data_IF_091617396629
#
_entry.id   IF_091617396629
#
_cell.length_a   1.000
_cell.length_b   1.000
_cell.length_c   1.000
_cell.angle_alpha   90.00
_cell.angle_beta   90.00
_cell.angle_gamma   90.00
#
_symmetry.space_group_name_H-M   'P 1'
#
loop_
_entity.id
_entity.type
_entity.pdbx_description
1 polymer ?
#
# COMPACT_ATOMS: atom_id res chain seq x y z
N UNK A 1 12.26 -16.07 -11.66
CA UNK A 1 11.18 -15.17 -9.86
C UNK A 1 11.21 -13.97 -10.54
N UNK A 2 10.29 -12.91 -9.79
CA UNK A 2 10.66 -11.37 -9.91
C UNK A 2 9.96 -10.87 -8.06
N UNK A 3 10.95 -9.85 -7.81
CA UNK A 3 10.72 -9.48 -6.52
C UNK A 3 10.47 -8.16 -6.45
N UNK A 4 9.79 -7.45 -5.64
CA UNK A 4 10.07 -5.78 -5.25
C UNK A 4 10.18 -5.85 -3.83
N UNK A 5 11.34 -5.05 -3.48
CA UNK A 5 11.40 -4.81 -2.01
C UNK A 5 10.41 -4.18 -1.37
N UNK A 6 9.95 -4.46 -0.24
CA UNK A 6 8.99 -3.84 0.34
C UNK A 6 9.78 -2.75 1.20
N UNK A 7 8.35 -1.65 1.03
CA UNK A 7 8.99 -0.49 1.80
C UNK A 7 8.60 -0.59 3.11
N UNK A 8 7.82 -1.20 3.84
CA UNK A 8 7.42 -1.53 4.69
C UNK A 8 8.61 -2.68 5.63
N UNK A 9 9.14 -3.53 5.21
CA UNK A 9 10.92 -3.56 5.54
C UNK A 9 12.20 -2.92 5.61
N UNK A 10 11.97 -2.13 4.39
CA UNK A 10 13.40 -0.75 4.11
C UNK A 10 12.43 -0.20 5.57
N UNK A 11 11.83 0.72 5.83
CA UNK A 11 11.31 1.54 7.04
C UNK A 11 11.94 0.63 8.05
N UNK A 12 10.95 -0.72 9.15
CA UNK A 12 11.50 -1.50 9.81
C UNK A 12 12.64 -1.36 10.45
N UNK A 13 13.30 -2.26 9.11
CA UNK A 13 15.00 -2.06 9.51
C UNK A 13 15.88 -1.16 9.83
N UNK A 14 15.06 0.18 9.17
CA UNK A 14 16.45 1.49 9.42
C UNK A 14 15.60 2.24 10.82
N UNK A 15 14.46 2.17 11.24
CA UNK A 15 14.10 2.54 12.15
C UNK A 15 13.27 1.76 13.47
N UNK A 16 13.72 0.83 13.10
CA UNK A 16 12.81 -0.13 14.21
C UNK A 16 11.36 -0.60 13.95
N UNK A 17 10.71 -1.22 14.12
CA UNK A 17 9.38 -1.89 14.34
C UNK A 17 8.88 -0.73 14.91
N UNK A 18 8.57 -0.53 16.27
CA UNK A 18 8.01 0.46 16.84
C UNK A 18 8.04 1.93 16.39
N UNK A 19 9.26 2.45 16.27
CA UNK A 19 8.93 3.71 15.63
C UNK A 19 8.49 4.08 14.30
N UNK A 20 9.00 3.04 13.10
CA UNK A 20 7.87 2.86 12.04
C UNK A 20 6.38 2.83 11.82
N UNK A 21 6.04 2.01 13.02
CA UNK A 21 4.48 2.30 13.25
C UNK A 21 3.61 3.10 14.25
N UNK A 22 4.45 4.24 14.05
CA UNK A 22 4.01 5.42 14.66
C UNK A 22 3.85 7.15 14.11
N UNK A 23 2.83 7.49 13.97
CA UNK A 23 1.89 8.29 12.77
C UNK A 23 2.57 9.49 12.47
N UNK A 24 3.61 9.94 13.93
CA UNK A 24 4.17 10.97 14.44
C UNK A 24 5.49 10.84 13.84
N UNK A 25 6.15 9.75 13.87
CA UNK A 25 7.67 9.49 13.70
C UNK A 25 8.10 9.35 12.30
N UNK A 26 8.77 9.89 11.98
CA UNK A 26 9.29 10.56 10.68
C UNK A 26 10.86 10.06 10.25
N UNK A 27 11.37 9.81 9.29
CA UNK A 27 12.73 9.39 9.03
C UNK A 27 13.39 10.43 9.67
N UNK A 28 14.73 10.21 9.54
CA UNK A 28 15.81 11.35 9.82
C UNK A 28 16.34 11.62 8.64
N UNK A 29 17.26 12.60 8.54
CA UNK A 29 18.11 12.54 6.91
C UNK A 29 18.74 11.25 6.67
N UNK A 30 19.40 10.92 7.76
CA UNK A 30 20.82 9.67 7.42
C UNK A 30 19.89 8.03 7.46
N UNK A 31 18.24 8.06 8.09
CA UNK A 31 17.27 7.08 8.44
C UNK A 31 16.55 7.19 6.83
N UNK A 32 16.43 8.44 6.44
CA UNK A 32 16.01 8.40 4.57
C UNK A 32 16.96 8.09 3.51
N UNK A 33 18.48 8.52 3.99
CA UNK A 33 19.65 8.22 3.36
C UNK A 33 19.43 6.35 3.21
N UNK A 34 19.94 5.93 4.06
CA UNK A 34 20.22 4.69 4.27
C UNK A 34 18.82 3.80 3.53
N UNK A 35 17.56 4.19 3.39
CA UNK A 35 16.39 3.74 2.91
C UNK A 35 16.45 3.85 1.35
N UNK A 36 16.98 5.13 0.86
CA UNK A 36 17.47 5.13 -0.39
C UNK A 36 18.39 4.25 -1.32
N UNK A 37 19.81 4.09 -0.05
CA UNK A 37 20.83 2.99 -0.62
C UNK A 37 19.97 1.70 -0.36
N UNK A 38 19.30 1.29 0.55
CA UNK A 38 18.73 0.02 0.15
C UNK A 38 18.09 -0.42 -0.63
N UNK A 39 17.29 0.85 -1.19
CA UNK A 39 16.26 0.46 -2.52
C UNK A 39 17.56 0.49 -3.74
N UNK A 40 18.25 1.32 -4.01
CA UNK A 40 19.31 0.91 -4.83
C UNK A 40 19.81 -0.04 -5.08
N UNK A 41 21.13 -0.65 -3.70
CA UNK A 41 21.03 -1.76 -3.50
C UNK A 41 20.30 -2.99 -4.15
N UNK A 42 18.71 -3.10 -3.77
CA UNK A 42 18.07 -3.85 -3.87
C UNK A 42 17.51 -4.26 -5.41
N UNK A 43 17.40 -2.79 -6.24
CA UNK A 43 17.25 -2.64 -7.98
C UNK A 43 18.57 -2.96 -8.67
N UNK A 44 19.94 -2.81 -7.72
CA UNK A 44 21.15 -3.34 -8.60
C UNK A 44 20.98 -5.01 -8.40
N UNK A 45 20.53 -5.52 -7.33
CA UNK A 45 20.91 -6.94 -7.09
C UNK A 45 19.57 -7.69 -8.05
N UNK A 46 18.98 -7.02 -8.98
CA UNK A 46 17.73 -7.47 -9.47
C UNK A 46 16.61 -7.70 -9.38
N UNK A 47 15.89 -6.66 -8.16
CA UNK A 47 14.68 -6.53 -7.73
C UNK A 47 13.85 -5.43 -9.00
N UNK A 48 12.61 -6.03 -9.43
CA UNK A 48 12.06 -5.30 -10.33
C UNK A 48 10.95 -3.80 -9.72
N UNK A 49 11.56 -3.36 -8.32
CA UNK A 49 10.95 -2.11 -8.02
C UNK A 49 10.85 -2.20 -6.45
N UNK A 50 9.61 -1.41 -5.73
CA UNK A 50 9.39 -1.14 -4.87
C UNK A 50 7.72 -1.43 -4.16
N UNK A 51 7.58 -2.35 -3.45
CA UNK A 51 6.13 -2.44 -3.08
C UNK A 51 6.05 -1.44 -1.99
N UNK A 52 5.12 -0.37 -1.99
CA UNK A 52 4.54 0.20 -0.73
C UNK A 52 2.97 0.16 -0.54
N UNK A 53 2.36 -0.42 0.53
CA UNK A 53 1.11 -0.24 0.95
C UNK A 53 0.68 0.61 1.60
N UNK A 54 -0.25 1.15 1.30
CA UNK A 54 -0.67 2.85 2.28
C UNK A 54 -2.32 2.38 3.23
N UNK A 55 -2.90 1.72 2.79
CA UNK A 55 -3.94 1.60 3.35
C UNK A 55 -3.98 1.18 4.41
N UNK A 56 -4.88 1.91 5.85
CA UNK A 56 -5.39 1.91 6.76
C UNK A 56 -5.06 0.27 7.47
N UNK A 57 -6.09 -0.47 6.63
CA UNK A 57 -6.68 -1.75 7.44
C UNK A 57 -6.00 -2.40 7.35
N UNK A 58 -4.29 -2.65 6.56
CA UNK A 58 -3.44 -3.59 6.61
C UNK A 58 -2.64 -3.62 7.90
N UNK A 59 -3.17 -4.99 8.55
CA UNK A 59 -2.27 -4.70 10.02
C UNK A 59 -1.33 -5.75 9.95
N UNK A 60 -0.60 -5.51 11.04
CA UNK A 60 0.76 -6.25 10.95
C UNK A 60 0.77 -7.63 12.21
N UNK A 61 0.74 -8.80 11.26
CA UNK A 61 0.48 -9.81 12.66
C UNK A 61 1.81 -9.56 13.73
N UNK A 62 1.75 -11.04 14.63
CA UNK A 62 2.76 -11.00 15.31
C UNK A 62 2.97 -10.97 16.27
N UNK A 63 3.22 -11.09 18.15
CA UNK A 63 3.37 -10.89 19.48
C UNK A 63 3.70 -9.24 19.59
N UNK A 64 4.81 -8.48 19.02
CA UNK A 64 5.39 -7.32 19.11
C UNK A 64 4.41 -6.19 18.56
N UNK A 65 3.45 -6.30 17.31
CA UNK A 65 3.15 -5.04 17.24
C UNK A 65 1.80 -5.31 16.85
N UNK A 66 1.20 -6.43 16.91
CA UNK A 66 -0.23 -6.81 16.53
C UNK A 66 -1.43 -5.85 16.32
N UNK A 67 -1.95 -6.17 15.50
CA UNK A 67 -2.80 -4.47 14.89
C UNK A 67 -2.42 -3.57 14.79
N UNK A 68 -0.81 -3.57 14.64
CA UNK A 68 -0.88 -2.26 14.27
C UNK A 68 -0.85 -2.11 13.00
N UNK A 69 -0.89 -0.73 12.07
CA UNK A 69 -1.00 -0.62 10.76
C UNK A 69 0.36 -0.57 10.01
N UNK A 70 0.70 -1.29 9.31
CA UNK A 70 1.95 -1.21 8.18
C UNK A 70 2.77 -0.18 8.40
N UNK A 71 3.98 -0.17 8.34
CA UNK A 71 4.78 1.17 8.34
C UNK A 71 4.88 2.10 7.42
N UNK A 72 4.82 1.41 6.11
CA UNK A 72 4.15 2.22 4.82
C UNK A 72 3.35 3.11 4.86
N UNK A 73 2.41 2.94 5.79
CA UNK A 73 1.21 3.39 5.48
C UNK A 73 1.59 5.31 6.64
N UNK A 74 2.38 5.14 7.23
CA UNK A 74 2.96 6.56 7.72
C UNK A 74 4.17 7.25 7.46
N UNK A 75 4.12 6.58 6.15
CA UNK A 75 5.23 7.08 5.16
C UNK A 75 4.56 8.60 4.96
N UNK A 76 5.75 9.58 5.21
CA UNK A 76 5.19 10.97 4.61
C UNK A 76 5.56 11.45 3.29
N UNK A 77 5.03 12.46 2.84
CA UNK A 77 5.05 12.78 1.24
C UNK A 77 6.52 12.72 0.69
N UNK A 78 7.76 13.39 1.47
CA UNK A 78 8.86 13.49 1.49
C UNK A 78 9.49 12.26 1.17
N UNK A 79 9.52 11.65 1.85
CA UNK A 79 10.12 10.10 1.85
C UNK A 79 9.43 9.28 0.39
N UNK A 80 7.88 9.64 0.42
CA UNK A 80 7.56 8.60 -0.92
C UNK A 80 8.33 8.85 -1.91
N UNK A 81 8.05 10.81 -2.36
CA UNK A 81 9.01 11.84 -3.52
C UNK A 81 10.33 11.07 -3.70
N UNK A 82 10.92 10.78 -2.39
CA UNK A 82 12.64 10.44 -2.71
C UNK A 82 12.92 9.30 -3.50
N UNK A 83 12.15 7.91 -2.66
CA UNK A 83 11.98 6.57 -3.10
C UNK A 83 11.54 6.67 -4.45
N UNK A 84 10.66 7.41 -4.74
CA UNK A 84 9.76 7.03 -6.23
C UNK A 84 10.85 8.00 -7.40
N UNK A 85 11.62 8.79 -7.23
CA UNK A 85 12.46 9.84 -7.71
C UNK A 85 13.45 8.63 -8.15
N UNK A 86 14.32 7.53 -7.38
CA UNK A 86 14.90 6.34 -7.59
C UNK A 86 14.59 5.63 -8.80
N UNK A 87 12.77 5.15 -7.98
CA UNK A 87 12.14 4.38 -9.51
C UNK A 87 12.41 4.81 -10.91
N UNK A 88 11.95 6.42 -10.79
CA UNK A 88 11.72 6.79 -12.00
C UNK A 88 13.17 7.04 -12.86
N UNK A 89 14.25 7.20 -12.06
CA UNK A 89 15.42 7.61 -12.52
C UNK A 89 16.04 6.37 -13.29
N UNK A 90 16.03 4.92 -12.23
CA UNK A 90 16.34 3.19 -12.75
C UNK A 90 15.20 2.56 -13.76
N UNK A 91 14.34 3.26 -13.95
CA UNK A 91 12.84 3.22 -14.60
C UNK A 91 11.82 1.44 -14.24
N UNK A 92 12.29 1.46 -12.95
CA UNK A 92 11.81 0.71 -11.99
C UNK A 92 10.38 0.63 -11.50
N UNK A 93 9.21 0.18 -11.48
CA UNK A 93 8.10 -0.62 -10.57
C UNK A 93 7.84 -0.13 -9.61
N UNK A 94 7.41 1.27 -9.27
CA UNK A 94 6.18 0.89 -7.95
C UNK A 94 5.25 0.10 -7.96
N UNK A 95 5.41 -0.48 -6.89
CA UNK A 95 3.71 -1.72 -6.85
C UNK A 95 3.11 -0.63 -5.65
N UNK A 96 1.74 -0.67 -5.77
CA UNK A 96 0.89 0.03 -4.55
C UNK A 96 -0.76 -0.08 -4.25
N UNK A 97 -1.16 -0.54 -3.34
CA UNK A 97 -1.89 -0.74 -2.57
C UNK A 97 -3.11 1.06 -2.80
N UNK A 98 -3.79 1.11 -3.60
CA UNK A 98 -4.57 2.38 -3.55
C UNK A 98 -5.26 2.44 -2.50
N UNK A 99 -5.64 3.19 -1.69
CA UNK A 99 -6.87 3.70 -0.77
C UNK A 99 -8.45 4.27 -1.85
N UNK A 100 -8.74 3.32 -2.43
CA UNK A 100 -10.17 3.38 -3.45
C UNK A 100 -11.21 4.11 -2.80
N UNK A 101 -11.25 4.29 -1.32
CA UNK A 101 -12.57 5.38 -0.78
C UNK A 101 -11.93 6.49 -0.60
N UNK A 102 -10.98 6.48 -0.64
CA UNK A 102 -10.24 7.93 -0.93
C UNK A 102 -9.90 8.46 -1.79
N UNK A 103 -10.80 9.35 -3.30
CA UNK A 103 -10.92 9.61 -4.48
C UNK A 103 -9.37 10.86 -4.93
N UNK A 104 -9.04 11.42 -3.21
CA UNK A 104 -7.50 12.08 -3.43
C UNK A 104 -6.48 11.17 -3.83
N UNK A 105 -6.37 9.98 -3.24
CA UNK A 105 -5.48 9.50 -2.89
C UNK A 105 -5.39 8.51 -4.24
N UNK A 106 -6.84 8.21 -4.49
CA UNK A 106 -6.37 7.50 -5.90
C UNK A 106 -5.64 8.10 -7.08
N UNK A 107 -6.38 9.35 -7.04
CA UNK A 107 -6.01 11.03 -8.21
C UNK A 107 -4.52 10.93 -7.96
N UNK A 108 -4.04 11.20 -6.92
CA UNK A 108 -2.15 11.03 -6.59
C UNK A 108 -2.09 10.12 -7.26
N UNK A 109 -1.99 8.52 -6.96
CA UNK A 109 -1.28 7.48 -7.15
C UNK A 109 -1.58 7.49 -8.95
N UNK A 110 -2.52 8.32 -9.36
CA UNK A 110 -2.76 7.92 -10.76
C UNK A 110 -1.80 9.38 -11.53
N UNK A 111 -1.99 10.39 -10.89
CA UNK A 111 -1.10 11.39 -11.24
C UNK A 111 0.41 11.11 -11.27
N UNK A 112 0.83 10.32 -10.37
CA UNK A 112 2.38 9.68 -10.35
C UNK A 112 2.81 9.14 -11.25
N UNK A 113 2.20 8.67 -12.37
CA UNK A 113 2.16 8.06 -13.78
C UNK A 113 2.52 8.33 -14.77
N UNK A 114 1.91 9.68 -14.31
CA UNK A 114 2.55 10.79 -15.18
C UNK A 114 3.70 11.69 -15.53
N UNK A 115 4.44 11.44 -16.76
CA UNK A 115 5.95 12.15 -16.97
C UNK A 115 5.70 13.21 -16.99
N UNK A 116 5.18 14.18 -16.93
CA UNK A 116 5.10 15.90 -17.20
C UNK A 116 6.21 16.60 -16.61
N UNK A 117 7.18 16.87 -17.48
CA UNK A 117 8.36 17.39 -17.47
C UNK A 117 9.11 16.62 -16.74
N UNK A 118 9.06 15.03 -16.88
CA UNK A 118 9.96 13.87 -16.00
C UNK A 118 9.83 12.64 -16.99
N UNK A 119 10.30 11.55 -16.44
CA UNK A 119 10.48 10.02 -16.95
C UNK A 119 8.74 9.87 -16.05
N UNK A 120 7.96 8.93 -16.43
CA UNK A 120 6.61 8.56 -15.82
C UNK A 120 7.13 7.27 -15.02
N UNK A 121 6.34 7.35 -14.14
CA UNK A 121 6.82 6.47 -12.93
C UNK A 121 6.05 5.05 -13.67
N UNK A 122 6.61 4.19 -13.66
CA UNK A 122 5.66 2.60 -13.67
C UNK A 122 4.94 2.09 -12.76
N UNK A 123 3.77 2.22 -12.65
CA UNK A 123 2.98 2.32 -11.45
C UNK A 123 2.12 0.83 -11.65
N UNK A 124 2.62 0.09 -10.74
CA UNK A 124 1.19 -1.21 -10.84
C UNK A 124 0.69 -1.52 -9.47
N UNK A 125 -0.88 -1.17 -9.56
CA UNK A 125 -1.83 -0.81 -8.36
C UNK A 125 -2.74 -2.23 -8.47
N UNK A 126 -2.72 -2.74 -6.96
CA UNK A 126 -3.01 -4.04 -6.73
C UNK A 126 -5.19 -3.23 -6.69
N UNK A 127 -5.36 -4.59 -6.94
CA UNK A 127 -7.27 -4.60 -6.35
C UNK A 127 -7.62 -3.70 -7.91
N UNK A 128 -7.66 -4.30 -9.04
CA UNK A 128 -9.09 -4.31 -9.98
C UNK A 128 -9.47 -5.15 -9.37
N UNK A 129 -10.58 -5.34 -8.50
CA UNK A 129 -11.27 -6.63 -7.92
C UNK A 129 -12.81 -5.53 -7.96
N UNK A 130 -13.94 -6.08 -8.22
CA UNK A 130 -15.07 -6.19 -7.78
C UNK A 130 -15.57 -6.06 -6.73
N UNK A 131 -15.40 -4.55 -5.77
CA UNK A 131 -16.09 -4.65 -4.44
C UNK A 131 -17.17 -4.29 -4.12
N UNK A 132 -18.16 -5.02 -2.92
CA UNK A 132 -19.12 -4.96 -2.79
C UNK A 132 -19.86 -2.77 -2.54
N UNK A 133 -18.58 -2.90 -1.75
CA UNK A 133 -19.09 -1.57 -1.36
C UNK A 133 -18.63 -0.50 -2.68
N UNK A 134 -18.58 -0.66 -3.58
CA UNK A 134 -18.31 0.10 -4.91
C UNK A 134 -18.59 -0.93 -6.21
N UNK A 135 -19.42 -1.43 -6.52
CA UNK A 135 -19.58 -2.50 -7.95
C UNK A 135 -19.54 -2.02 -8.98
N UNK A 136 -19.41 -0.38 -9.42
CA UNK A 136 -19.66 0.13 -10.97
C UNK A 136 -17.77 0.48 -10.73
N UNK A 137 -17.04 0.72 -10.01
CA UNK A 137 -15.80 0.94 -9.45
C UNK A 137 -15.01 0.35 -11.02
N UNK A 138 -14.74 -0.61 -10.96
CA UNK A 138 -14.13 -2.13 -11.85
C UNK A 138 -14.73 -1.26 -13.31
N UNK A 139 -15.87 -1.32 -13.95
CA UNK A 139 -16.31 -0.77 -15.42
C UNK A 139 -15.31 0.74 -15.51
N UNK A 140 -14.93 1.20 -14.48
CA UNK A 140 -14.06 2.82 -15.45
C UNK A 140 -12.61 2.66 -14.74
N UNK A 141 -11.74 1.79 -13.96
CA UNK A 141 -10.40 1.23 -13.83
C UNK A 141 -9.77 1.04 -15.30
N UNK A 142 -10.76 0.10 -16.10
CA UNK A 142 -9.96 -0.06 -17.70
C UNK A 142 -9.59 0.91 -18.38
N UNK A 143 -10.72 2.07 -18.87
CA UNK A 143 -10.82 3.25 -19.29
C UNK A 143 -9.81 4.52 -18.86
N UNK A 144 -9.93 4.27 -17.38
CA UNK A 144 -8.30 5.24 -16.90
C UNK A 144 -7.37 5.31 -16.71
N UNK A 145 -7.35 3.85 -17.10
CA UNK A 145 -5.78 3.15 -17.16
C UNK A 145 -5.43 3.57 -18.64
N UNK A 146 -6.42 3.12 -19.82
CA UNK A 146 -5.76 3.79 -21.35
C UNK A 146 -5.71 5.61 -21.47
N UNK A 147 -6.96 6.24 -20.85
CA UNK A 147 -6.96 7.56 -20.80
C UNK A 147 -5.07 8.06 -19.94
N UNK A 148 -5.07 7.26 -18.79
CA UNK A 148 -3.94 7.79 -18.70
C UNK A 148 -2.52 7.61 -18.91
N UNK A 149 -2.80 5.81 -19.84
CA UNK A 149 -1.38 5.73 -20.54
C UNK A 149 -1.58 6.68 -21.94
N UNK A 150 -2.54 7.31 -22.25
CA UNK A 150 -2.53 8.11 -24.12
C UNK A 150 -1.95 9.27 -23.25
N UNK A 151 -1.88 9.77 -22.24
CA UNK A 151 -1.20 10.94 -21.66
C UNK A 151 0.20 10.75 -21.00
N UNK A 152 0.31 9.73 -21.52
CA UNK A 152 2.06 9.58 -21.52
C UNK A 152 2.50 9.11 -20.34
N UNK A 153 1.65 8.78 -19.17
CA UNK A 153 1.67 7.23 -18.21
C UNK A 153 1.98 6.32 -18.61
N UNK A 154 2.65 5.48 -17.42
CA UNK A 154 3.14 4.50 -17.24
C UNK A 154 2.49 3.81 -16.33
N UNK A 155 0.78 2.81 -16.63
CA UNK A 155 0.19 2.61 -15.38
C UNK A 155 -0.79 1.19 -15.41
N UNK A 156 -0.53 0.45 -14.57
CA UNK A 156 -0.94 -0.91 -14.49
C UNK A 156 -2.24 -1.17 -13.76
N UNK A 157 -2.98 -1.72 -13.74
CA UNK A 157 -3.92 -2.68 -12.56
C UNK A 157 -3.52 -3.98 -12.82
N UNK A 158 -3.29 -4.73 -11.11
CA UNK A 158 -3.36 -5.99 -11.01
C UNK A 158 -4.58 -6.51 -10.75
N UNK A 159 -5.08 -7.92 -11.41
CA UNK A 159 -6.25 -8.30 -10.75
C UNK A 159 -5.96 -9.56 -11.17
N UNK A 160 -6.78 -10.76 -9.77
CA UNK A 160 -6.75 -11.81 -10.20
C UNK A 160 -7.61 -12.42 -11.54
N UNK A 161 -6.50 -13.61 -12.57
CA UNK A 161 -7.48 -14.37 -13.55
C UNK A 161 -8.37 -15.31 -12.91
N UNK A 162 -8.54 -15.50 -11.53
CA UNK A 162 -9.09 -16.99 -11.62
C UNK A 162 -9.83 -16.60 -10.14
N UNK A 163 -10.86 -16.90 -9.71
CA UNK A 163 -11.37 -17.36 -8.51
C UNK A 163 -10.64 -17.23 -7.15
N UNK A 164 -10.39 -17.17 -5.99
CA UNK A 164 -9.51 -17.46 -5.05
C UNK A 164 -10.37 -17.69 -3.89
N UNK A 165 -9.30 -18.68 -3.21
CA UNK A 165 -10.20 -18.80 -2.01
C UNK A 165 -9.21 -18.01 -0.54
N UNK A 166 -9.74 -17.81 0.04
CA UNK A 166 -8.92 -16.95 1.47
C UNK A 166 -9.04 -17.73 3.09
N UNK A 167 -8.31 -18.19 3.32
CA UNK A 167 -9.00 -18.78 4.76
C UNK A 167 -8.08 -18.04 5.94
N UNK A 168 -8.58 -17.30 6.40
CA UNK A 168 -8.38 -16.48 7.55
C UNK A 168 -8.73 -16.93 9.30
N UNK A 169 -7.70 -16.48 9.86
CA UNK A 169 -8.02 -16.85 11.27
C UNK A 169 -8.15 -15.85 12.22
N UNK A 170 -8.02 -14.88 11.66
CA UNK A 170 -8.29 -13.45 12.05
C UNK A 170 -9.43 -12.58 11.11
N UNK A 171 -9.45 -11.35 12.19
CA UNK A 171 -10.63 -10.43 11.28
C UNK A 171 -9.54 -9.49 10.82
N UNK A 172 -8.18 -9.15 10.76
CA UNK A 172 -7.10 -8.29 10.40
C UNK A 172 -7.14 -8.09 9.10
N UNK A 173 -7.85 -8.79 7.99
CA UNK A 173 -7.91 -8.72 7.12
C UNK A 173 -8.51 -8.25 6.35
N UNK A 174 -8.44 -7.33 5.74
CA UNK A 174 -9.22 -6.30 4.57
C UNK A 174 -10.72 -6.56 4.05
N UNK A 175 -10.72 -7.81 3.67
CA UNK A 175 -12.17 -8.45 3.13
C UNK A 175 -13.24 -8.25 4.24
N UNK A 176 -12.80 -8.24 5.10
CA UNK A 176 -13.99 -8.09 6.72
C UNK A 176 -14.73 -6.52 6.35
N UNK A 177 -13.86 -5.73 5.94
CA UNK A 177 -14.80 -4.45 5.82
C UNK A 177 -15.77 -4.14 5.17
N UNK A 178 -16.36 -5.77 4.05
CA UNK A 178 -17.46 -5.89 3.48
C UNK A 178 -18.35 -6.15 4.83
N UNK A 179 -18.25 -6.45 5.70
CA UNK A 179 -19.27 -7.15 6.51
C UNK A 179 -19.95 -5.91 7.23
N UNK A 180 -19.48 -4.89 7.24
CA UNK A 180 -20.70 -3.99 7.75
C UNK A 180 -19.83 -3.58 9.39
N UNK A 181 -20.66 -4.33 10.19
CA UNK A 181 -19.91 -4.29 11.71
C UNK A 181 -18.65 -4.76 12.00
N UNK A 182 -17.74 -5.41 11.54
CA UNK A 182 -16.70 -5.96 10.78
C UNK A 182 -15.36 -4.80 10.44
N UNK A 183 -16.45 -3.90 9.57
CA UNK A 183 -15.65 -2.75 9.51
C UNK A 183 -15.00 -2.00 10.70
N UNK A 184 -15.77 -1.79 11.81
CA UNK A 184 -15.59 -0.58 13.11
C UNK A 184 -14.36 -1.62 13.69
N UNK A 185 -14.39 -3.26 14.16
CA UNK A 185 -13.34 -4.27 14.63
C UNK A 185 -11.94 -3.74 14.07
N UNK A 186 -12.12 -3.92 12.96
CA UNK A 186 -11.10 -3.63 12.13
C UNK A 186 -10.27 -2.33 12.56
N UNK A 187 -10.61 -1.51 13.09
CA UNK A 187 -10.13 -0.39 13.64
C UNK A 187 -9.68 -0.28 14.85
N UNK A 188 -9.79 -1.22 15.65
CA UNK A 188 -9.54 -1.12 17.41
C UNK A 188 -8.21 -1.75 17.45
N UNK A 189 -6.96 -1.33 17.74
CA UNK A 189 -5.89 -1.43 17.79
C UNK A 189 -5.96 -3.02 19.11
N UNK A 190 -6.09 -2.73 19.92
CA UNK A 190 -6.64 -3.48 21.00
C UNK A 190 -7.39 -4.94 20.96
N UNK A 191 -7.02 -5.88 21.36
CA UNK A 191 -7.27 -7.06 20.72
C UNK A 191 -8.84 -7.17 21.74
N UNK A 192 -8.90 -7.05 23.36
CA UNK A 192 -9.81 -7.19 24.34
C UNK A 192 -11.08 -6.35 24.06
N UNK A 193 -10.48 -4.83 23.54
CA UNK A 193 -11.81 -4.37 23.13
C UNK A 193 -12.91 -4.56 21.38
N UNK A 194 -11.49 -5.14 20.71
CA UNK A 194 -12.18 -5.34 19.44
C UNK A 194 -13.21 -6.69 19.64
N UNK A 195 -12.59 -7.63 20.09
CA UNK A 195 -13.34 -8.71 20.77
C UNK A 195 -14.43 -8.75 21.63
N UNK A 196 -14.49 -7.75 22.68
CA UNK A 196 -15.56 -7.56 23.14
C UNK A 196 -16.79 -6.83 22.73
N UNK A 197 -16.06 -5.78 21.26
CA UNK A 197 -16.98 -4.91 20.55
C UNK A 197 -17.96 -6.20 19.63
N UNK A 198 -17.52 -7.32 19.17
CA UNK A 198 -17.54 -8.45 18.68
C UNK A 198 -18.65 -9.22 18.89
N UNK A 199 -18.84 -9.07 20.30
CA UNK A 199 -19.48 -10.16 21.39
C UNK A 199 -20.69 -8.88 21.73
N UNK A 200 -20.52 -7.94 21.69
CA UNK A 200 -21.97 -6.95 22.20
C UNK A 200 -22.97 -6.85 20.86
N UNK A 201 -24.11 -7.79 21.28
CA UNK A 201 -25.22 -8.09 20.53
C UNK A 201 -26.20 -6.96 19.95
N UNK A 202 -25.91 -5.80 20.32
CA UNK A 202 -26.45 -4.38 19.70
C UNK A 202 -25.11 -3.75 19.01
N UNK A 203 -24.26 -4.37 18.57
CA UNK A 203 -23.58 -4.48 17.20
C UNK A 203 -23.59 -5.05 15.88
#
# INVERSE_FOLDING_TARGET
LAAFIGHSDMRTAVMGLDRATRKQRRPTRHEQARMEAMLTEALEAGFVGMSSQQLLFDKIDGEACRSRTLPSTYAGPRELRRLKSILRRTGRVLQSGPDIQNPLNLASQLAQSLGVFRNPLKTSLLSAADIKANPHAIKLLGPLARVINALGGNFRWQHLPVPFEVYADSIDLVVFEEFGAGAAALHLRDEVERNDLLRDELY
#
